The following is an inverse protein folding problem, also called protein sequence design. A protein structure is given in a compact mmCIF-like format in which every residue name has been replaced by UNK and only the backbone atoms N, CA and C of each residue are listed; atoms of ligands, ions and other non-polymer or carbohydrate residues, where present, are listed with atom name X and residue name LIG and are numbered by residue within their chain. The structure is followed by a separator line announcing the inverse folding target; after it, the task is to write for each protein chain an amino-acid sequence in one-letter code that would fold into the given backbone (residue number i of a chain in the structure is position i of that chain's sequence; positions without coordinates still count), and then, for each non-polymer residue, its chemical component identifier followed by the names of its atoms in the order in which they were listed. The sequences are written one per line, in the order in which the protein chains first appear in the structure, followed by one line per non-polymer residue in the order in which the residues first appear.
data_IF_740081537526
#
_entry.id   IF_740081537526
#
_cell.length_a   1.000
_cell.length_b   1.000
_cell.length_c   1.000
_cell.angle_alpha   90.00
_cell.angle_beta   90.00
_cell.angle_gamma   90.00
#
_symmetry.space_group_name_H-M   'P 1'
#
loop_
_entity.id
_entity.type
_entity.pdbx_description
1 polymer ?
#
# COMPACT_ATOMS: atom_id res chain seq x y z
N UNK A 1 -32.39 23.71 43.01
CA UNK A 1 -31.31 25.31 42.11
C UNK A 1 -30.59 24.47 41.83
N UNK A 2 -30.31 24.27 41.06
CA UNK A 2 -29.49 24.36 39.75
C UNK A 2 -28.01 24.19 39.80
N UNK A 3 -27.63 23.55 39.52
CA UNK A 3 -26.30 23.34 39.13
C UNK A 3 -26.01 23.74 37.40
N UNK A 4 -25.18 24.90 37.61
CA UNK A 4 -24.73 25.43 36.31
C UNK A 4 -23.31 24.97 36.24
N UNK A 5 -22.83 24.54 35.61
CA UNK A 5 -22.58 24.57 33.88
C UNK A 5 -21.41 23.80 33.95
N UNK A 6 -21.95 22.58 33.15
CA UNK A 6 -21.34 21.49 31.66
C UNK A 6 -20.49 22.73 30.35
N UNK A 7 -19.61 22.47 30.46
CA UNK A 7 -19.40 23.37 29.07
C UNK A 7 -18.08 23.55 28.63
N UNK A 8 -17.49 22.76 27.86
CA UNK A 8 -16.55 23.58 26.85
C UNK A 8 -14.96 23.27 27.18
N UNK A 9 -14.59 21.88 27.37
CA UNK A 9 -13.13 21.54 27.78
C UNK A 9 -12.92 20.47 26.50
N UNK A 10 -13.96 20.74 25.33
CA UNK A 10 -14.34 19.69 24.54
C UNK A 10 -13.69 19.74 22.80
N UNK A 11 -12.93 20.75 22.21
CA UNK A 11 -12.85 20.88 20.99
C UNK A 11 -11.28 21.45 20.67
N UNK A 12 -10.33 21.03 21.31
CA UNK A 12 -9.01 21.70 20.98
C UNK A 12 -8.30 20.34 20.25
N UNK A 13 -8.77 19.41 20.45
CA UNK A 13 -7.94 17.84 19.37
C UNK A 13 -8.44 18.42 17.89
N UNK A 14 -7.76 19.41 18.03
CA UNK A 14 -7.16 19.57 15.78
C UNK A 14 -6.66 18.55 15.91
N UNK A 15 -7.44 17.42 15.12
CA UNK A 15 -7.31 16.39 14.21
C UNK A 15 -6.17 16.89 13.03
N UNK A 16 -5.07 17.39 13.03
CA UNK A 16 -4.25 17.18 12.02
C UNK A 16 -3.85 15.81 12.32
N UNK A 17 -4.00 15.19 11.81
CA UNK A 17 -3.83 14.09 11.17
C UNK A 17 -3.68 14.23 9.55
N UNK A 18 -2.30 14.67 9.48
CA UNK A 18 -1.36 14.65 8.50
C UNK A 18 -1.38 13.94 7.28
N UNK A 19 -2.57 14.06 6.66
CA UNK A 19 -3.13 13.08 5.44
C UNK A 19 -1.79 12.55 4.88
N UNK A 20 -1.61 11.03 5.49
CA UNK A 20 0.12 10.39 5.12
C UNK A 20 -0.01 10.75 3.37
N UNK A 21 0.78 11.05 2.79
CA UNK A 21 1.04 11.27 1.25
C UNK A 21 1.34 9.94 0.90
N UNK A 22 0.22 9.55 0.64
CA UNK A 22 0.52 7.98 -0.18
C UNK A 22 1.76 8.03 -1.26
N UNK A 23 2.80 7.71 -0.87
CA UNK A 23 4.06 7.54 -2.00
C UNK A 23 3.64 6.25 -2.67
N UNK A 24 3.28 6.53 -3.94
CA UNK A 24 3.75 5.11 -5.09
C UNK A 24 4.86 4.51 -5.34
N UNK A 25 5.14 3.57 -5.40
CA UNK A 25 6.30 2.68 -5.65
C UNK A 25 6.43 3.04 -7.63
N UNK A 26 7.88 3.70 -7.63
CA UNK A 26 8.30 4.34 -8.95
C UNK A 26 8.58 2.45 -9.72
N UNK A 27 8.18 2.92 -11.16
CA UNK A 27 9.43 1.85 -12.24
C UNK A 27 10.61 1.32 -11.73
N UNK A 28 11.26 2.67 -11.43
CA UNK A 28 12.61 2.64 -11.15
C UNK A 28 13.10 1.57 -9.97
N UNK A 29 12.20 1.75 -8.81
CA UNK A 29 12.38 0.68 -7.99
C UNK A 29 11.84 -0.69 -8.21
N UNK A 30 11.25 -1.05 -8.62
CA UNK A 30 11.13 -2.29 -9.33
C UNK A 30 12.00 -2.83 -10.00
N UNK A 31 12.54 -1.90 -11.15
CA UNK A 31 13.81 -2.51 -11.91
C UNK A 31 14.87 -3.03 -11.35
N UNK A 32 14.89 -2.54 -9.42
CA UNK A 32 16.50 -3.08 -8.72
C UNK A 32 15.74 -4.41 -8.04
N UNK A 33 14.30 -4.77 -7.73
CA UNK A 33 13.76 -5.90 -7.23
C UNK A 33 14.54 -7.29 -8.46
N UNK A 34 15.21 -8.10 -7.74
CA UNK A 34 15.71 -9.50 -8.68
C UNK A 34 15.02 -10.52 -7.53
N UNK A 35 15.02 -11.69 -8.18
CA UNK A 35 14.64 -12.81 -7.49
C UNK A 35 15.68 -13.28 -5.96
N UNK A 36 16.80 -12.74 -5.95
CA UNK A 36 17.93 -12.88 -5.41
C UNK A 36 17.65 -11.76 -4.28
N UNK A 37 16.71 -10.73 -4.21
CA UNK A 37 17.67 -9.80 -3.65
C UNK A 37 16.83 -9.69 -1.92
N UNK A 38 17.63 -9.52 -1.17
CA UNK A 38 17.81 -10.26 0.53
C UNK A 38 16.41 -8.99 0.95
N UNK A 39 15.72 -9.21 2.06
CA UNK A 39 14.85 -8.53 2.90
C UNK A 39 15.22 -7.19 3.05
N UNK A 40 16.63 -7.63 3.77
CA UNK A 40 16.71 -5.61 3.88
C UNK A 40 17.16 -4.73 2.81
N UNK A 41 17.71 -5.13 1.42
CA UNK A 41 17.99 -4.56 0.10
C UNK A 41 16.55 -4.54 -0.47
N UNK A 42 15.50 -5.25 -0.06
CA UNK A 42 14.45 -4.93 -0.35
C UNK A 42 13.54 -3.75 0.02
N UNK A 43 13.43 -3.74 1.29
CA UNK A 43 13.08 -2.66 2.29
C UNK A 43 14.23 -1.73 1.92
N UNK A 44 15.23 -1.32 1.23
CA UNK A 44 15.94 0.01 1.16
C UNK A 44 15.82 0.11 -0.53
N UNK A 45 15.28 -0.45 -1.34
CA UNK A 45 14.25 -0.39 -2.46
C UNK A 45 13.38 0.33 -2.86
N UNK A 46 12.33 -0.49 -1.56
CA UNK A 46 11.02 0.04 -1.37
C UNK A 46 11.00 1.62 -0.95
N UNK A 47 12.05 1.79 0.07
CA UNK A 47 12.45 3.35 0.34
C UNK A 47 11.03 3.73 1.26
N UNK A 48 10.11 4.68 0.91
CA UNK A 48 8.91 5.27 1.31
C UNK A 48 8.28 5.10 0.59
N UNK A 49 7.52 4.30 0.03
CA UNK A 49 6.78 3.88 -0.99
C UNK A 49 5.88 3.69 0.62
N UNK A 50 4.56 3.69 -0.02
CA UNK A 50 3.29 3.19 0.64
C UNK A 50 3.12 1.84 0.81
N UNK A 51 3.31 0.97 1.94
CA UNK A 51 2.36 -0.20 1.85
C UNK A 51 0.49 0.10 2.37
N UNK A 52 0.02 -0.40 1.31
CA UNK A 52 -1.07 -0.13 0.81
C UNK A 52 -2.42 -1.11 1.78
N UNK A 53 -1.39 -2.34 2.20
CA UNK A 53 -1.77 -3.32 2.89
C UNK A 53 -0.78 -4.27 3.05
N UNK A 54 -0.85 -5.32 4.36
CA UNK A 54 -0.32 -6.62 4.74
C UNK A 54 -1.07 -7.28 5.27
N UNK A 55 -0.81 -8.76 4.40
CA UNK A 55 -1.62 -9.78 4.78
C UNK A 55 -0.49 -10.89 4.94
N UNK A 56 -0.83 -12.39 5.39
CA UNK A 56 -0.36 -13.64 5.29
C UNK A 56 -1.10 -14.44 4.76
N UNK A 57 -0.61 -15.46 4.09
CA UNK A 57 -1.98 -16.44 3.07
C UNK A 57 -0.94 -17.26 3.68
N UNK A 58 -1.53 -18.84 3.79
CA UNK A 58 -1.49 -20.12 3.99
C UNK A 58 -1.78 -20.71 2.60
N UNK A 59 -0.49 -21.51 2.18
CA UNK A 59 -0.84 -22.72 1.14
C UNK A 59 0.10 -23.68 1.95
N UNK A 60 -0.12 -25.06 1.32
CA UNK A 60 0.53 -25.85 1.02
C UNK A 60 1.36 -26.33 2.46
N UNK A 61 0.78 -25.85 3.39
CA UNK A 61 1.69 -26.04 4.48
C UNK A 61 3.25 -24.92 4.69
N UNK A 62 2.93 -23.89 3.76
CA UNK A 62 3.90 -22.71 3.90
C UNK A 62 3.09 -21.38 4.15
N UNK A 63 3.42 -20.61 4.60
CA UNK A 63 3.38 -19.23 5.35
C UNK A 63 4.22 -17.90 4.06
N UNK A 64 3.06 -17.17 3.46
CA UNK A 64 3.93 -16.13 2.48
C UNK A 64 3.26 -14.79 3.23
N UNK A 65 4.19 -13.65 3.46
CA UNK A 65 3.64 -12.60 3.95
C UNK A 65 3.70 -11.72 2.83
N UNK A 66 2.68 -11.03 2.58
CA UNK A 66 2.40 -10.55 1.11
C UNK A 66 2.22 -8.55 1.65
N UNK A 67 2.57 -7.93 0.74
CA UNK A 67 2.72 -6.63 0.73
C UNK A 67 1.89 -6.15 -0.51
N UNK A 68 0.78 -5.44 -0.12
CA UNK A 68 0.26 -4.35 -1.39
C UNK A 68 0.56 -3.13 -1.64
N UNK A 69 1.45 -2.72 -2.38
CA UNK A 69 2.48 -1.15 -2.44
C UNK A 69 0.96 -0.80 -3.87
N UNK A 70 1.01 0.86 -4.43
CA UNK A 70 0.50 1.65 -5.63
C UNK A 70 1.91 1.63 -5.95
N UNK A 71 1.70 1.06 -7.44
CA UNK A 71 2.77 1.35 -8.17
C UNK A 71 2.42 2.04 -9.29
N UNK A 72 3.01 3.93 -9.53
CA UNK A 72 3.15 4.41 -10.49
C UNK A 72 2.78 3.99 -11.72
N UNK A 73 2.10 3.98 -12.31
CA UNK A 73 2.04 3.57 -13.74
C UNK A 73 1.74 5.43 -15.25
N UNK A 74 1.11 6.53 -14.12
CA UNK A 74 1.13 7.69 -15.27
C UNK A 74 0.82 8.70 -14.37
N UNK A 75 0.87 9.67 -14.78
CA UNK A 75 0.56 10.91 -14.70
C UNK A 75 -1.17 11.47 -15.02
N UNK A 76 -2.24 11.74 -13.99
CA UNK A 76 -3.19 12.60 -14.75
C UNK A 76 -3.30 14.04 -14.44
N UNK A 77 -3.87 14.94 -15.20
CA UNK A 77 -4.39 16.37 -14.23
C UNK A 77 -5.33 16.37 -13.15
N UNK A 78 -5.50 16.58 -12.43
CA UNK A 78 -6.88 16.96 -11.40
C UNK A 78 -7.08 18.11 -11.38
N UNK A 79 -8.13 18.66 -11.39
CA UNK A 79 -8.50 20.27 -10.85
C UNK A 79 -9.27 19.44 -9.20
N UNK A 80 -8.06 21.24 -8.60
CA UNK A 80 -8.27 20.60 -7.43
C UNK A 80 -8.88 21.78 -6.57
N UNK A 81 -9.88 22.62 -5.38
CA UNK A 81 -9.65 23.51 -5.12
C UNK A 81 -9.02 23.38 -4.24
N UNK A 82 -7.77 24.96 -4.08
CA UNK A 82 -7.08 25.41 -3.92
C UNK A 82 -7.78 26.73 -2.77
N UNK A 83 -7.97 26.74 -1.23
CA UNK A 83 -8.84 27.55 -0.54
C UNK A 83 -7.53 28.14 0.11
N UNK A 84 -6.97 29.37 -0.11
CA UNK A 84 -6.59 30.15 1.16
C UNK A 84 -7.26 31.51 1.42
N UNK A 85 -7.37 32.72 0.89
CA UNK A 85 -8.24 33.93 1.14
C UNK A 85 -9.19 33.88 0.27
N UNK A 86 -9.32 33.67 -1.02
CA UNK A 86 -10.17 33.05 -2.16
C UNK A 86 -10.52 31.86 -2.56
N UNK A 87 -10.91 31.07 -2.98
CA UNK A 87 -11.08 29.40 -3.38
C UNK A 87 -11.02 29.70 -5.35
N UNK A 88 -9.82 28.97 -5.28
CA UNK A 88 -9.56 28.73 -7.01
C UNK A 88 -9.41 27.29 -7.04
N UNK A 89 -9.80 27.34 -8.38
CA UNK A 89 -9.40 25.83 -9.13
C UNK A 89 -8.01 25.77 -9.84
N UNK A 90 -7.24 25.01 -9.53
CA UNK A 90 -5.97 24.67 -10.15
C UNK A 90 -6.00 23.35 -10.81
N UNK A 91 -5.10 23.43 -11.52
CA UNK A 91 -4.89 22.06 -11.80
C UNK A 91 -3.18 21.69 -11.30
N UNK A 92 -3.51 19.80 -10.80
CA UNK A 92 -2.57 19.48 -9.90
C UNK A 92 -2.44 18.21 -10.71
N UNK A 93 -0.86 17.76 -10.99
CA UNK A 93 -0.52 16.45 -11.55
C UNK A 93 -0.92 15.24 -10.07
N UNK A 94 -1.65 14.58 -10.23
CA UNK A 94 -1.49 13.30 -9.68
C UNK A 94 -1.45 11.93 -10.25
N UNK A 95 -1.11 11.25 -9.76
CA UNK A 95 -0.48 9.96 -9.72
C UNK A 95 -1.26 8.80 -10.41
N UNK A 96 -1.27 8.28 -11.27
CA UNK A 96 -2.21 7.22 -11.60
C UNK A 96 -1.43 5.87 -11.42
N UNK A 97 -2.21 5.20 -10.57
CA UNK A 97 -1.41 3.71 -9.77
C UNK A 97 -2.42 2.47 -9.90
N UNK A 98 -1.44 0.97 -10.06
CA UNK A 98 -2.02 -0.41 -10.20
C UNK A 98 -1.37 -0.77 -8.96
N UNK A 99 -2.43 -2.29 -8.65
CA UNK A 99 -2.00 -2.83 -7.30
C UNK A 99 -0.72 -3.51 -7.70
N UNK A 100 0.33 -3.09 -6.63
CA UNK A 100 1.28 -4.29 -7.58
C UNK A 100 1.85 -4.70 -5.69
N UNK A 101 2.22 -6.18 -5.71
CA UNK A 101 2.31 -7.51 -5.00
C UNK A 101 3.44 -7.89 -5.03
N UNK A 102 3.94 -7.52 -3.56
CA UNK A 102 5.11 -8.49 -2.63
C UNK A 102 5.13 -9.64 -2.35
N UNK A 103 5.59 -10.58 -2.67
CA UNK A 103 5.27 -11.94 -1.97
C UNK A 103 6.33 -12.61 -1.20
N UNK A 104 6.58 -12.93 -0.04
CA UNK A 104 7.78 -13.53 0.58
C UNK A 104 7.89 -14.72 1.59
N UNK A 105 8.45 -15.46 1.41
CA UNK A 105 8.22 -16.67 1.99
C UNK A 105 8.76 -16.43 3.65
N UNK A 106 7.58 -17.06 4.56
CA UNK A 106 8.28 -17.04 5.99
C UNK A 106 9.07 -18.74 6.33
N UNK A 107 9.54 -18.82 7.61
CA UNK A 107 10.61 -17.12 8.21
C UNK A 107 11.24 -16.61 7.18
N UNK A 108 12.03 -17.24 6.38
CA UNK A 108 13.14 -16.84 5.70
C UNK A 108 13.25 -15.50 5.11
N UNK A 109 11.80 -14.48 4.45
CA UNK A 109 11.59 -13.75 4.07
C UNK A 109 12.55 -13.55 2.82
N UNK A 110 12.55 -14.67 2.20
CA UNK A 110 12.73 -15.02 1.01
C UNK A 110 11.59 -14.08 -0.29
N UNK A 111 12.12 -13.81 -1.31
CA UNK A 111 11.36 -12.74 -2.49
C UNK A 111 10.72 -14.22 -3.48
N UNK A 112 9.78 -14.13 -3.39
CA UNK A 112 9.10 -15.25 -4.31
C UNK A 112 8.69 -15.03 -5.25
N UNK A 113 8.17 -13.61 -5.71
CA UNK A 113 7.48 -12.93 -6.10
C UNK A 113 7.11 -11.32 -6.12
N UNK A 114 6.97 -10.73 -7.65
CA UNK A 114 6.52 -9.29 -7.15
C UNK A 114 5.61 -9.07 -9.02
N UNK A 115 4.47 -8.24 -8.98
CA UNK A 115 3.99 -8.18 -10.09
C UNK A 115 2.76 -7.60 -9.45
N UNK A 116 1.79 -7.06 -10.42
CA UNK A 116 0.50 -6.93 -10.93
C UNK A 116 -0.53 -8.28 -10.62
N UNK A 117 -1.48 -8.70 -9.94
CA UNK A 117 -1.96 -10.14 -9.90
C UNK A 117 -2.21 -10.51 -11.22
N UNK A 118 -2.42 -9.93 -12.92
CA UNK A 118 -2.31 -10.58 -13.89
C UNK A 118 -0.74 -11.15 -14.29
N UNK A 119 -0.05 -10.15 -13.53
CA UNK A 119 1.70 -10.64 -13.97
C UNK A 119 1.99 -12.09 -13.14
N UNK A 120 1.52 -12.02 -11.93
CA UNK A 120 1.68 -13.12 -10.96
C UNK A 120 0.93 -14.54 -11.27
N UNK A 121 -0.06 -13.94 -11.98
CA UNK A 121 -1.04 -15.15 -12.83
C UNK A 121 -0.17 -15.95 -13.86
N UNK A 122 1.02 -15.61 -14.46
CA UNK A 122 1.31 -15.95 -15.58
C UNK A 122 2.99 -16.55 -15.03
N UNK A 123 3.34 -16.35 -13.65
CA UNK A 123 4.29 -17.11 -13.03
C UNK A 123 4.59 -18.35 -13.33
N UNK A 124 5.54 -18.57 -13.54
CA UNK A 124 5.89 -20.49 -13.54
C UNK A 124 6.10 -21.14 -12.27
N UNK A 125 6.54 -19.87 -11.28
CA UNK A 125 6.31 -20.55 -10.03
C UNK A 125 4.99 -21.58 -9.35
N UNK A 126 5.22 -22.93 -9.25
CA UNK A 126 3.57 -23.66 -8.55
C UNK A 126 3.04 -22.90 -7.07
N UNK A 127 4.33 -22.40 -6.48
CA UNK A 127 4.07 -21.78 -4.83
C UNK A 127 3.04 -20.30 -5.40
N UNK A 128 3.11 -19.56 -6.15
CA UNK A 128 2.45 -18.48 -6.94
C UNK A 128 1.28 -18.42 -7.35
N UNK A 129 1.34 -19.88 -8.10
CA UNK A 129 0.12 -20.53 -8.43
C UNK A 129 -0.79 -21.01 -7.45
N UNK A 130 -0.23 -21.68 -6.00
CA UNK A 130 -1.34 -22.10 -5.28
C UNK A 130 -1.74 -20.77 -3.89
N UNK A 131 -1.19 -20.39 -3.96
CA UNK A 131 -1.75 -18.93 -3.60
C UNK A 131 -2.47 -17.76 -4.50
N UNK A 132 -2.43 -17.67 -5.91
CA UNK A 132 -3.04 -16.54 -6.67
C UNK A 132 -4.85 -16.69 -6.22
N UNK A 133 -5.71 -17.81 -5.89
CA UNK A 133 -7.21 -17.85 -5.61
C UNK A 133 -7.03 -16.75 -4.28
N UNK A 134 -6.23 -17.07 -3.49
CA UNK A 134 -6.13 -16.34 -1.97
C UNK A 134 -5.91 -14.92 -2.66
N UNK A 135 -4.99 -14.72 -2.97
CA UNK A 135 -4.39 -12.96 -3.55
C UNK A 135 -5.82 -12.34 -4.12
N UNK A 136 -6.06 -12.84 -5.27
CA UNK A 136 -7.42 -12.36 -5.39
C UNK A 136 -8.39 -11.80 -4.86
N UNK A 137 -8.56 -12.65 -3.57
CA UNK A 137 -10.07 -12.04 -2.93
C UNK A 137 -9.34 -11.43 -1.91
N UNK A 138 -8.20 -11.40 -1.60
CA UNK A 138 -7.20 -10.34 -0.60
C UNK A 138 -7.50 -9.09 -1.71
N UNK A 139 -7.24 -8.81 -2.45
CA UNK A 139 -6.67 -7.48 -3.48
C UNK A 139 -8.31 -7.12 -3.77
N UNK A 140 -8.98 -7.64 -3.95
CA UNK A 140 -10.22 -7.09 -4.26
C UNK A 140 -11.36 -7.24 -3.31
N UNK A 141 -11.45 -7.39 -1.96
CA UNK A 141 -12.09 -7.59 -0.99
C UNK A 141 -11.26 -5.83 -0.18
N UNK A 142 -10.47 -5.17 -0.86
CA UNK A 142 -9.46 -3.88 -0.39
C UNK A 142 -9.38 -4.09 0.95
N UNK A 143 -8.59 -4.76 1.50
CA UNK A 143 -8.33 -5.73 2.72
C UNK A 143 -7.30 -4.52 3.15
N UNK A 144 -8.27 -3.70 4.63
CA UNK A 144 -7.37 -2.47 4.75
C UNK A 144 -6.06 -2.86 5.49
N UNK A 145 -5.16 -2.31 5.40
CA UNK A 145 -4.27 -2.41 6.45
C UNK A 145 -3.76 -3.06 8.03
N UNK A 146 -3.78 -3.95 8.06
CA UNK A 146 -4.37 -4.59 9.82
C UNK A 146 -2.95 -3.41 10.58
N UNK A 147 -3.17 -3.13 11.46
CA UNK A 147 -2.31 -2.11 12.63
C UNK A 147 -1.70 -2.84 12.68
N UNK A 148 -0.26 -2.49 12.73
CA UNK A 148 1.03 -3.10 13.32
C UNK A 148 0.61 -3.05 14.84
N UNK A 149 0.57 -3.81 15.62
CA UNK A 149 0.75 -4.05 17.26
C UNK A 149 2.02 -3.18 17.30
#
# INVERSE_FOLDING_TARGET
MSIKTLGAALAATLLLAGCATHVPLTSEQIGRISANTPATDLNAILGKATVAARYDVDADGQNYHVRRLALKTGTRMKKVTVCTKTCNLVDRPVAVTTHYLLIQEMPSQKLLGWGTADELSKNPDSRIASIMPKLRLADTAGVPAAPSR
#
